data_IF_495906253511
#
_entry.id   IF_495906253511
#
_cell.length_a   1.000
_cell.length_b   1.000
_cell.length_c   1.000
_cell.angle_alpha   90.00
_cell.angle_beta   90.00
_cell.angle_gamma   90.00
#
_symmetry.space_group_name_H-M   'P 1'
#
loop_
_entity.id
_entity.type
_entity.pdbx_description
1 polymer ?
#
# COMPACT_ATOMS: atom_id res chain seq x y z
N UNK A 1 57.15 -31.50 -9.79
CA UNK A 1 56.52 -31.31 -8.85
C UNK A 1 55.52 -29.53 -8.94
N UNK A 2 54.31 -30.21 -8.73
CA UNK A 2 53.08 -29.42 -8.94
C UNK A 2 52.62 -28.48 -7.69
N UNK A 3 52.23 -27.36 -7.78
CA UNK A 3 51.39 -26.58 -7.03
C UNK A 3 51.42 -25.59 -7.49
N UNK A 4 50.11 -25.11 -8.55
CA UNK A 4 48.77 -24.57 -8.57
C UNK A 4 47.75 -25.34 -8.14
N UNK A 5 46.57 -24.68 -7.55
CA UNK A 5 45.72 -23.48 -7.90
C UNK A 5 45.53 -22.37 -6.51
N UNK A 6 45.31 -21.27 -6.74
CA UNK A 6 44.63 -20.32 -7.58
C UNK A 6 42.82 -21.23 -6.71
N UNK A 7 41.91 -20.05 -6.92
CA UNK A 7 40.60 -20.10 -6.78
C UNK A 7 40.85 -19.87 -4.48
N UNK A 8 40.86 -18.56 -4.73
CA UNK A 8 39.76 -18.49 -3.59
C UNK A 8 38.54 -17.76 -4.16
N UNK A 9 37.60 -18.76 -4.31
CA UNK A 9 35.77 -18.20 -4.45
C UNK A 9 35.35 -17.48 -3.28
N UNK A 10 35.32 -16.41 -3.70
CA UNK A 10 34.20 -15.02 -3.52
C UNK A 10 32.79 -15.00 -3.99
N UNK A 11 32.57 -16.13 -3.02
CA UNK A 11 30.99 -16.59 -2.54
C UNK A 11 30.43 -14.92 -2.95
N UNK A 12 30.79 -13.94 -3.83
CA UNK A 12 29.10 -12.93 -4.08
C UNK A 12 27.95 -13.47 -3.65
N UNK A 13 27.28 -13.44 -2.74
CA UNK A 13 26.01 -13.74 -2.51
C UNK A 13 24.94 -12.82 -3.07
N UNK A 14 24.85 -12.61 -4.12
CA UNK A 14 24.10 -11.59 -4.93
C UNK A 14 22.83 -11.91 -4.34
N UNK A 15 22.54 -11.40 -3.08
CA UNK A 15 20.73 -10.85 -2.55
C UNK A 15 20.35 -10.37 -4.20
N UNK A 16 20.13 -11.35 -4.73
CA UNK A 16 18.72 -10.99 -5.44
C UNK A 16 17.48 -10.62 -4.99
N UNK A 17 17.89 -8.65 -4.92
CA UNK A 17 16.41 -8.35 -4.08
C UNK A 17 15.53 -8.61 -5.30
N UNK A 18 14.44 -9.12 -5.71
CA UNK A 18 13.55 -9.26 -6.51
C UNK A 18 12.42 -7.69 -6.63
N UNK A 19 13.05 -6.99 -6.74
CA UNK A 19 12.09 -5.69 -7.31
C UNK A 19 11.06 -5.62 -8.03
N UNK A 20 9.48 -6.04 -7.18
CA UNK A 20 8.41 -6.50 -7.33
C UNK A 20 8.10 -5.00 -7.63
N UNK A 21 7.77 -4.88 -8.90
CA UNK A 21 7.07 -3.37 -9.07
C UNK A 21 5.16 -3.52 -8.48
N UNK A 22 5.53 -2.48 -7.46
CA UNK A 22 4.36 -2.01 -6.97
C UNK A 22 3.25 -1.02 -7.84
N UNK A 23 2.39 -1.51 -7.36
CA UNK A 23 0.98 -1.38 -8.33
C UNK A 23 -0.11 0.32 -7.00
N UNK A 24 0.56 1.60 -8.23
CA UNK A 24 -0.06 2.56 -8.27
C UNK A 24 -1.59 2.56 -7.65
N UNK A 25 -2.23 3.29 -7.09
CA UNK A 25 -2.97 3.86 -7.22
C UNK A 25 -3.27 5.05 -8.35
N UNK A 26 -3.83 4.39 -9.22
CA UNK A 26 -4.63 5.33 -10.58
C UNK A 26 -5.88 5.94 -10.34
N UNK A 27 -5.69 7.43 -10.50
CA UNK A 27 -6.83 8.59 -10.25
C UNK A 27 -8.19 8.12 -11.16
N UNK A 28 -8.48 6.84 -11.31
CA UNK A 28 -10.10 6.37 -11.85
C UNK A 28 -10.73 6.17 -11.15
N UNK A 29 -11.99 6.87 -11.45
CA UNK A 29 -13.31 7.39 -10.54
C UNK A 29 -13.82 5.48 -10.27
N UNK A 30 -13.81 5.21 -10.77
CA UNK A 30 -14.43 3.29 -10.98
C UNK A 30 -13.63 2.75 -9.92
N UNK A 31 -12.32 2.79 -9.37
CA UNK A 31 -11.67 2.35 -8.65
C UNK A 31 -11.82 2.24 -7.18
N UNK A 32 -11.93 1.14 -6.34
CA UNK A 32 -12.11 1.40 -5.22
C UNK A 32 -11.55 0.11 -4.60
N UNK A 33 -10.96 0.60 -3.05
CA UNK A 33 -10.28 -0.02 -1.90
C UNK A 33 -11.14 -0.44 -0.84
N UNK A 34 -10.65 -1.50 -0.43
CA UNK A 34 -10.45 -2.47 0.82
C UNK A 34 -9.82 -1.72 2.15
N UNK A 35 -10.78 -1.02 3.33
CA UNK A 35 -9.88 -0.60 3.95
C UNK A 35 -10.16 -1.11 5.75
N UNK A 36 -9.06 -0.95 6.47
CA UNK A 36 -9.62 -1.52 7.82
C UNK A 36 -9.03 -0.79 8.89
N UNK A 37 -9.64 -0.79 9.88
CA UNK A 37 -8.72 -0.39 11.21
C UNK A 37 -7.16 -1.41 11.90
N UNK A 38 -5.95 -1.17 11.49
CA UNK A 38 -5.01 -1.94 11.77
C UNK A 38 -4.68 -2.23 13.06
N UNK A 39 -5.79 -2.87 13.73
CA UNK A 39 -5.62 -3.50 15.23
C UNK A 39 -5.63 -5.26 15.17
N UNK A 40 -4.80 -5.56 15.75
CA UNK A 40 -4.74 -7.42 16.05
C UNK A 40 -5.70 -7.84 17.06
N UNK A 41 -6.35 -8.40 16.57
CA UNK A 41 -6.47 -9.36 14.81
C UNK A 41 -7.16 -8.55 14.40
N UNK A 42 -6.99 -8.40 12.72
CA UNK A 42 -7.69 -7.45 12.05
C UNK A 42 -9.21 -8.51 11.58
N UNK A 43 -9.97 -7.89 12.32
CA UNK A 43 -11.03 -8.35 11.55
C UNK A 43 -11.60 -7.79 9.96
N UNK A 44 -11.26 -8.89 9.04
CA UNK A 44 -11.53 -9.02 8.16
C UNK A 44 -12.70 -9.36 7.43
N UNK A 45 -13.87 -8.95 8.27
CA UNK A 45 -15.72 -9.25 8.33
C UNK A 45 -15.76 -7.27 8.30
N UNK A 46 -15.15 -6.50 9.22
CA UNK A 46 -15.72 -5.32 8.89
C UNK A 46 -14.30 -4.51 7.92
N UNK A 47 -14.57 -4.61 6.67
CA UNK A 47 -13.98 -4.07 5.54
C UNK A 47 -14.77 -2.95 5.31
N UNK A 48 -14.19 -2.06 5.24
CA UNK A 48 -15.58 -0.67 4.72
C UNK A 48 -14.55 -0.13 3.20
N UNK A 49 -15.14 -0.10 2.33
CA UNK A 49 -14.65 1.03 0.89
C UNK A 49 -14.76 2.14 0.88
N UNK A 50 -13.35 2.70 0.15
CA UNK A 50 -12.73 3.86 -0.14
C UNK A 50 -13.11 3.59 -2.08
N UNK A 51 -13.12 4.75 -2.78
CA UNK A 51 -13.49 4.49 -3.73
C UNK A 51 -12.93 6.29 -4.42
N UNK A 52 -12.08 6.41 -5.49
CA UNK A 52 -11.76 7.24 -6.02
C UNK A 52 -12.79 8.26 -6.64
N UNK A 53 -12.84 9.60 -6.22
CA UNK A 53 -13.51 10.40 -6.32
C UNK A 53 -13.08 11.57 -6.86
N UNK A 54 -13.58 12.53 -7.11
CA UNK A 54 -13.63 14.43 -7.43
C UNK A 54 -13.62 14.68 -6.04
N UNK A 55 -13.11 15.37 -4.97
CA UNK A 55 -13.18 15.99 -4.38
C UNK A 55 -13.57 17.35 -4.44
N UNK A 56 -14.22 17.69 -4.09
CA UNK A 56 -14.72 19.08 -4.19
C UNK A 56 -14.57 20.45 -3.41
N UNK A 57 -14.41 19.73 -2.07
CA UNK A 57 -13.45 20.14 -0.74
C UNK A 57 -11.87 20.60 -1.02
N UNK A 58 -11.26 19.80 -2.02
CA UNK A 58 -10.13 19.89 -2.21
C UNK A 58 -9.43 19.93 -3.77
N UNK A 59 -9.61 21.36 -4.09
CA UNK A 59 -9.21 22.11 -5.50
C UNK A 59 -9.20 21.09 -6.48
N UNK A 60 -10.46 20.39 -7.28
CA UNK A 60 -10.44 19.92 -8.16
C UNK A 60 -9.49 18.17 -8.17
N UNK A 61 -9.68 17.70 -7.05
CA UNK A 61 -8.12 17.19 -7.06
C UNK A 61 -8.92 15.79 -7.18
N UNK A 62 -8.79 14.69 -7.65
CA UNK A 62 -8.71 13.35 -7.31
C UNK A 62 -8.50 12.58 -6.09
N UNK A 63 -9.01 11.82 -5.40
CA UNK A 63 -8.39 11.42 -4.17
C UNK A 63 -9.52 10.04 -3.60
N UNK A 64 -9.32 9.99 -2.27
CA UNK A 64 -10.00 8.77 -1.56
C UNK A 64 -10.26 9.64 -0.19
N UNK A 65 -11.77 9.70 0.39
CA UNK A 65 -12.04 10.18 1.28
C UNK A 65 -12.09 8.42 1.91
N UNK A 66 -11.45 8.88 3.31
CA UNK A 66 -11.47 7.98 4.17
C UNK A 66 -12.48 8.07 5.34
N UNK A 67 -12.71 7.14 6.09
CA UNK A 67 -13.89 7.02 7.15
C UNK A 67 -12.91 7.48 8.32
N UNK A 68 -11.77 7.56 8.31
CA UNK A 68 -10.90 8.55 9.49
C UNK A 68 -11.11 9.78 9.32
N UNK A 69 -11.82 9.94 7.98
CA UNK A 69 -11.93 11.74 7.80
C UNK A 69 -10.33 12.45 7.30
N UNK A 70 -9.79 11.38 7.02
CA UNK A 70 -8.17 11.95 6.12
C UNK A 70 -8.67 11.65 4.56
N UNK A 71 -7.49 12.17 3.82
CA UNK A 71 -7.84 12.68 2.46
C UNK A 71 -6.85 11.93 1.96
N UNK A 72 -6.80 11.28 0.84
CA UNK A 72 -5.63 10.71 0.34
C UNK A 72 -5.62 11.35 -1.44
N UNK A 73 -4.69 11.61 -1.46
CA UNK A 73 -4.86 13.00 -2.79
C UNK A 73 -3.91 11.77 -3.78
N UNK A 74 -4.13 12.23 -4.78
CA UNK A 74 -3.80 11.17 -6.25
C UNK A 74 -3.44 11.63 -7.14
N UNK A 75 -4.10 13.12 -7.30
CA UNK A 75 -3.89 14.05 -8.97
C UNK A 75 -4.72 15.21 -8.76
N UNK A 76 -3.99 16.59 -8.58
CA UNK A 76 -5.41 17.54 -8.46
C UNK A 76 -4.12 17.89 -10.26
N UNK A 77 -5.53 18.94 -10.41
CA UNK A 77 -5.49 19.91 -11.51
C UNK A 77 -4.51 21.02 -11.01
N UNK A 78 -3.47 21.25 -11.52
CA UNK A 78 -2.49 22.24 -11.41
C UNK A 78 -3.01 23.69 -11.73
N UNK A 79 -3.78 24.04 -11.09
CA UNK A 79 -4.20 25.55 -10.92
C UNK A 79 -3.79 26.72 -10.20
N UNK A 80 -3.19 26.07 -8.95
CA UNK A 80 -2.02 26.42 -8.43
C UNK A 80 -0.62 26.73 -8.41
N UNK A 81 -0.35 27.36 -8.88
CA UNK A 81 1.24 27.81 -9.50
C UNK A 81 2.75 27.50 -8.14
N UNK A 82 2.60 26.77 -7.80
CA UNK A 82 3.37 26.32 -6.64
C UNK A 82 4.55 24.93 -6.85
N UNK A 83 5.65 24.71 -6.83
CA UNK A 83 6.56 23.89 -7.16
C UNK A 83 5.96 22.86 -5.33
N UNK A 84 4.96 22.54 -5.79
CA UNK A 84 4.51 21.38 -4.77
C UNK A 84 5.09 20.16 -5.35
N UNK A 85 6.27 19.76 -4.94
CA UNK A 85 6.97 18.75 -5.28
C UNK A 85 6.22 17.34 -5.46
N UNK A 86 6.10 16.42 -6.54
CA UNK A 86 5.45 15.00 -6.69
C UNK A 86 5.48 14.29 -5.77
N UNK A 87 4.88 13.47 -4.78
CA UNK A 87 5.44 12.71 -4.10
C UNK A 87 6.07 11.40 -5.07
N UNK A 88 7.22 10.37 -4.55
CA UNK A 88 7.74 9.28 -5.33
C UNK A 88 6.21 8.58 -5.81
N UNK A 89 6.85 7.26 -6.53
CA UNK A 89 5.91 6.50 -7.17
C UNK A 89 5.62 5.86 -6.18
N UNK A 90 4.12 5.43 -5.48
CA UNK A 90 3.11 4.52 -4.80
C UNK A 90 3.27 5.43 -3.30
N UNK A 91 3.80 6.47 -3.71
CA UNK A 91 3.50 7.95 -2.45
C UNK A 91 2.64 8.69 -2.27
N UNK A 92 1.59 9.01 -1.61
CA UNK A 92 0.79 9.85 -1.69
C UNK A 92 0.61 10.98 -0.71
N UNK A 93 0.06 12.55 -1.00
CA UNK A 93 -0.09 13.21 -0.13
C UNK A 93 -1.73 13.02 0.77
N UNK A 94 -1.53 13.13 2.09
CA UNK A 94 -2.60 12.98 2.84
C UNK A 94 -2.81 14.30 3.60
N UNK A 95 -4.01 14.64 3.60
CA UNK A 95 -4.46 15.53 4.21
C UNK A 95 -5.38 15.03 5.87
N UNK A 96 -4.92 15.52 6.72
CA UNK A 96 -5.56 15.21 7.70
C UNK A 96 -6.63 16.38 8.59
N UNK A 97 -7.47 15.49 9.42
CA UNK A 97 -8.76 16.62 10.08
C UNK A 97 -8.71 17.80 10.62
N UNK A 98 -7.12 17.63 11.07
CA UNK A 98 -6.46 19.09 11.34
C UNK A 98 -6.17 19.95 10.98
N UNK A 99 -6.21 19.55 9.57
CA UNK A 99 -5.90 20.79 8.21
C UNK A 99 -4.30 20.63 7.81
N UNK A 100 -3.96 19.68 9.08
CA UNK A 100 -2.15 19.14 8.58
C UNK A 100 -1.79 18.65 7.35
N UNK A 101 -0.49 18.45 6.62
CA UNK A 101 -0.62 17.65 5.30
C UNK A 101 0.55 16.83 5.70
N UNK A 102 0.65 15.72 5.16
CA UNK A 102 1.51 14.49 5.09
C UNK A 102 1.59 14.06 4.01
N UNK A 103 2.50 12.80 3.76
CA UNK A 103 3.00 11.69 2.85
C UNK A 103 2.99 10.32 3.58
N UNK A 104 1.83 9.63 2.60
CA UNK A 104 2.04 8.25 3.22
C UNK A 104 2.63 7.36 1.80
N UNK A 105 3.04 5.97 1.87
CA UNK A 105 3.33 5.53 1.15
C UNK A 105 2.84 4.01 1.24
N UNK A 106 2.75 3.45 0.35
CA UNK A 106 2.08 1.83 0.28
C UNK A 106 3.64 1.30 0.21
N UNK A 107 3.53 -0.11 0.99
CA UNK A 107 4.58 -0.50 1.43
C UNK A 107 3.98 -2.59 1.45
N UNK A 108 4.95 -3.40 1.04
CA UNK A 108 4.39 -4.75 1.29
C UNK A 108 4.31 -5.33 2.33
N UNK A 109 2.97 -5.41 2.65
CA UNK A 109 2.95 -6.46 4.00
C UNK A 109 2.94 -7.97 4.14
N UNK A 110 4.17 -8.40 4.14
CA UNK A 110 4.66 -9.93 3.74
C UNK A 110 3.88 -11.18 4.44
N UNK A 111 3.13 -10.74 5.38
CA UNK A 111 2.16 -11.75 6.12
C UNK A 111 0.64 -11.88 5.00
N UNK A 112 0.41 -10.71 4.51
CA UNK A 112 -0.77 -11.11 3.89
C UNK A 112 -0.59 -10.84 2.32
N UNK A 113 0.28 -11.17 2.00
CA UNK A 113 0.90 -10.63 0.79
C UNK A 113 0.35 -9.47 0.41
N UNK A 114 -0.02 -8.47 0.52
CA UNK A 114 -0.69 -7.32 -0.05
C UNK A 114 0.26 -6.32 0.31
N UNK A 115 -0.03 -5.54 -0.81
CA UNK A 115 0.08 -3.60 -0.86
C UNK A 115 -0.58 -2.58 -0.27
N UNK A 116 -0.40 -1.97 0.54
CA UNK A 116 -0.70 -1.79 1.64
C UNK A 116 -0.33 -0.17 1.97
N UNK A 117 -1.22 0.68 2.25
CA UNK A 117 -1.22 2.36 2.67
C UNK A 117 -1.66 1.96 4.09
N UNK A 118 -1.01 2.45 4.96
CA UNK A 118 -1.43 3.06 6.48
C UNK A 118 -1.22 4.30 6.78
N UNK A 119 -2.35 4.72 7.30
CA UNK A 119 -2.43 5.96 7.72
C UNK A 119 -1.93 6.44 9.17
N UNK A 120 -1.62 7.70 9.45
CA UNK A 120 -1.68 8.38 11.13
C UNK A 120 -2.90 7.86 11.63
N UNK A 121 -4.13 7.44 11.28
CA UNK A 121 -5.57 6.93 11.99
C UNK A 121 -5.49 5.97 12.20
N UNK A 122 -4.06 5.28 12.18
CA UNK A 122 -4.33 3.30 12.21
C UNK A 122 -5.32 2.88 10.96
N UNK A 123 -5.74 3.66 10.07
CA UNK A 123 -6.41 3.27 8.79
C UNK A 123 -5.63 2.32 7.87
N UNK A 124 -5.64 1.24 7.34
CA UNK A 124 -4.84 0.46 6.45
C UNK A 124 -5.93 0.54 5.10
N UNK A 125 -5.18 0.59 4.14
CA UNK A 125 -5.28 0.70 2.56
C UNK A 125 -5.29 -0.63 1.67
N UNK A 126 -5.57 -1.29 1.52
CA UNK A 126 -5.16 -3.06 0.52
C UNK A 126 -5.50 -2.21 -0.81
N UNK A 127 -4.21 -1.66 -1.37
CA UNK A 127 -3.87 -1.49 -2.41
C UNK A 127 -4.09 -2.66 -4.01
N UNK A 128 -3.37 -3.58 -3.65
CA UNK A 128 -3.27 -5.01 -4.42
C UNK A 128 -3.09 -6.29 -3.39
N UNK A 129 -3.50 -6.92 -3.20
CA UNK A 129 -3.31 -8.45 -2.63
C UNK A 129 -3.28 -9.44 -3.75
N UNK A 130 -1.91 -10.75 -3.80
CA UNK A 130 -2.25 -11.33 -4.35
C UNK A 130 -3.25 -12.46 -3.85
N UNK A 131 -4.11 -12.57 -4.22
CA UNK A 131 -5.29 -13.36 -3.49
C UNK A 131 -5.06 -15.09 -3.77
N UNK A 132 -4.17 -15.38 -4.89
CA UNK A 132 -3.61 -17.18 -4.35
C UNK A 132 -3.11 -17.12 -3.43
N UNK A 133 -3.15 -16.37 -2.22
CA UNK A 133 -2.46 -16.61 -1.02
C UNK A 133 -3.85 -16.29 0.23
N UNK A 134 -4.78 -15.76 -0.27
CA UNK A 134 -6.25 -15.80 0.68
C UNK A 134 -7.04 -17.28 0.15
N UNK A 135 -5.80 -18.39 0.17
CA UNK A 135 -6.35 -20.03 0.00
C UNK A 135 -6.95 -19.97 1.29
N UNK A 136 -8.28 -20.62 1.20
CA UNK A 136 -9.28 -20.86 1.93
C UNK A 136 -8.68 -22.40 2.92
N UNK A 137 -8.41 -21.40 4.66
CA UNK A 137 -7.98 -22.17 5.37
C UNK A 137 -9.12 -22.94 6.06
N UNK A 138 -9.48 -24.32 5.31
CA UNK A 138 -10.93 -25.32 5.17
C UNK A 138 -9.99 -25.52 6.38
N UNK A 139 -10.42 -25.62 7.63
CA UNK A 139 -9.23 -26.14 9.28
C UNK A 139 -11.22 -27.52 8.78
N UNK A 140 -10.71 -28.64 7.95
CA UNK A 140 -11.58 -29.80 8.56
C UNK A 140 -11.09 -30.16 9.21
N UNK A 141 -11.52 -29.99 10.82
CA UNK A 141 -11.27 -30.38 12.09
C UNK A 141 -10.57 -31.92 12.09
N UNK A 142 -9.42 -31.74 12.48
CA UNK A 142 -8.49 -33.32 13.21
C UNK A 142 -9.72 -33.23 14.05
N UNK A 143 -10.24 -34.27 14.14
CA UNK A 143 -11.07 -35.21 14.73
C UNK A 143 -10.00 -36.48 15.16
N UNK A 144 -8.67 -35.98 15.67
CA UNK A 144 -7.55 -37.46 16.68
C UNK A 144 -9.00 -37.95 17.82
N UNK A 145 -9.50 -38.91 17.64
CA UNK A 145 -9.72 -40.37 18.36
C UNK A 145 -10.76 -41.52 17.57
#
# INVERSE_FOLDING_TARGET
MVHLPLFLLSLTIFDYTQSREMHPILPDSEKCFDTYTDVQPINLSNLTKTCVETLSEAYNCRGLALVSNEILLLECNETDGGDVATPPKGCYRLLKRDGGEGVVCQRFKRRNLCEVIKTPANLAIEVYCDRSARGIVTVKQLKLV
#
